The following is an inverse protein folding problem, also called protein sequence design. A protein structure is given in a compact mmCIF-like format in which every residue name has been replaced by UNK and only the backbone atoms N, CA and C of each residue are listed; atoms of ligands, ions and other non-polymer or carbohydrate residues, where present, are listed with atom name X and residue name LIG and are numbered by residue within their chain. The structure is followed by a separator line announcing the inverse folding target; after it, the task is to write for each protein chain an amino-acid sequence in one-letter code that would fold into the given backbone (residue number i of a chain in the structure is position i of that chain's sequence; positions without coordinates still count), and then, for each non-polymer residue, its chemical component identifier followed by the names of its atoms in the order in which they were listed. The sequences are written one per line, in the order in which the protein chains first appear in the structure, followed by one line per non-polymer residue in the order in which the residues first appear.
data_IF_510884827692
#
_entry.id   IF_510884827692
#
_cell.length_a   1.000
_cell.length_b   1.000
_cell.length_c   1.000
_cell.angle_alpha   90.00
_cell.angle_beta   90.00
_cell.angle_gamma   90.00
#
_symmetry.space_group_name_H-M   'P 1'
#
loop_
_entity.id
_entity.type
_entity.pdbx_description
1 polymer ?
#
# COMPACT_ATOMS: atom_id res chain seq x y z
N UNK A 1 6.51 -31.39 15.36
CA UNK A 1 6.59 -29.78 16.25
C UNK A 1 6.13 -28.77 14.76
N UNK A 2 6.92 -29.10 13.57
CA UNK A 2 7.01 -27.91 12.60
C UNK A 2 5.14 -27.84 11.88
N UNK A 3 4.29 -28.38 12.20
CA UNK A 3 3.21 -28.25 11.83
C UNK A 3 2.40 -26.99 12.83
N UNK A 4 2.46 -27.19 14.48
CA UNK A 4 1.73 -26.21 14.91
C UNK A 4 1.89 -24.97 15.21
N UNK A 5 3.41 -24.88 14.80
CA UNK A 5 3.60 -23.11 14.35
C UNK A 5 3.06 -22.82 12.89
N UNK A 6 3.46 -23.36 11.87
CA UNK A 6 2.59 -23.10 10.65
C UNK A 6 0.69 -22.99 11.24
N UNK A 7 0.13 -23.11 11.41
CA UNK A 7 -1.47 -23.23 12.25
C UNK A 7 -1.40 -21.63 12.91
N UNK A 8 -0.56 -21.70 13.67
CA UNK A 8 -0.63 -20.32 14.21
C UNK A 8 0.02 -19.27 13.61
N UNK A 9 0.85 -18.93 12.44
CA UNK A 9 0.72 -17.92 11.14
C UNK A 9 -0.44 -17.91 10.39
N UNK A 10 -0.97 -18.75 9.74
CA UNK A 10 -1.99 -19.26 9.05
C UNK A 10 -3.75 -18.34 9.76
N UNK A 11 -3.54 -18.77 11.08
CA UNK A 11 -4.36 -18.13 12.07
C UNK A 11 -4.44 -16.59 11.94
N UNK A 12 -2.99 -16.40 12.56
CA UNK A 12 -3.26 -14.83 12.70
C UNK A 12 -3.04 -14.19 11.56
N UNK A 13 -2.49 -14.29 10.23
CA UNK A 13 -2.85 -14.02 8.78
C UNK A 13 -4.27 -14.15 8.81
N UNK A 14 -4.96 -14.84 8.55
CA UNK A 14 -6.72 -14.65 8.60
C UNK A 14 -7.31 -14.14 9.14
N UNK A 15 -6.97 -13.86 10.72
CA UNK A 15 -7.61 -13.09 11.98
C UNK A 15 -7.67 -11.68 11.33
N UNK A 16 -6.03 -11.17 11.41
CA UNK A 16 -5.47 -10.11 10.68
C UNK A 16 -6.25 -9.10 9.36
N UNK A 17 -6.39 -10.62 8.38
CA UNK A 17 -7.06 -10.15 7.11
C UNK A 17 -8.50 -9.84 7.81
N UNK A 18 -9.00 -10.43 8.24
CA UNK A 18 -10.32 -10.30 8.28
C UNK A 18 -10.82 -9.02 9.16
N UNK A 19 -10.17 -8.51 10.36
CA UNK A 19 -9.92 -7.71 10.82
C UNK A 19 -9.86 -6.57 10.33
N UNK A 20 -8.82 -6.46 9.03
CA UNK A 20 -8.72 -5.19 8.44
C UNK A 20 -9.57 -5.15 7.32
N UNK A 21 -10.54 -6.20 6.91
CA UNK A 21 -11.56 -6.59 6.17
C UNK A 21 -12.79 -5.73 6.83
N UNK A 22 -13.21 -5.89 7.62
CA UNK A 22 -14.20 -5.21 8.73
C UNK A 22 -13.81 -3.73 8.67
N UNK A 23 -12.38 -3.20 9.58
CA UNK A 23 -12.05 -1.84 8.75
C UNK A 23 -12.39 -1.14 7.94
N UNK A 24 -11.75 -2.08 7.06
CA UNK A 24 -12.29 -0.99 5.58
C UNK A 24 -14.08 -0.68 5.24
N UNK A 25 -14.27 -2.26 5.46
CA UNK A 25 -15.51 -2.27 5.37
C UNK A 25 -16.40 -0.70 5.96
N UNK A 26 -16.52 -0.81 7.56
CA UNK A 26 -16.51 0.35 8.05
C UNK A 26 -16.28 1.54 7.56
N UNK A 27 -14.83 1.59 7.41
CA UNK A 27 -14.79 3.22 6.69
C UNK A 27 -15.53 3.44 5.59
N UNK A 28 -15.32 2.93 4.68
CA UNK A 28 -16.41 2.82 3.45
C UNK A 28 -17.57 3.17 3.60
N UNK A 29 -18.36 3.09 4.77
CA UNK A 29 -19.96 3.09 4.78
C UNK A 29 -19.78 4.65 5.24
N UNK A 30 -18.34 5.29 5.79
CA UNK A 30 -18.75 6.88 6.33
C UNK A 30 -17.75 7.83 5.49
N UNK A 31 -17.80 7.26 4.05
CA UNK A 31 -16.29 8.41 3.47
C UNK A 31 -17.55 8.90 2.82
N UNK A 32 -16.97 10.12 2.37
CA UNK A 32 -17.62 11.44 1.74
C UNK A 32 -17.75 11.01 0.43
N UNK A 33 -19.63 11.09 0.29
CA UNK A 33 -19.97 10.58 -1.11
C UNK A 33 -19.78 11.18 -2.27
N UNK A 34 -18.84 13.07 -1.71
CA UNK A 34 -18.67 13.64 -3.09
C UNK A 34 -17.76 14.02 -2.73
N UNK A 35 -16.53 14.39 -3.46
CA UNK A 35 -14.81 15.34 -3.86
C UNK A 35 -15.48 16.60 -4.65
N UNK A 36 -15.72 18.04 -4.19
CA UNK A 36 -15.26 19.01 -5.57
C UNK A 36 -16.70 18.94 -6.20
N UNK A 37 -17.79 18.54 -6.12
CA UNK A 37 -18.60 18.46 -6.96
C UNK A 37 -18.99 17.23 -8.05
N UNK A 38 -17.62 16.04 -7.65
CA UNK A 38 -17.65 15.03 -8.44
C UNK A 38 -18.21 14.02 -7.40
N UNK A 39 -19.20 12.78 -7.49
CA UNK A 39 -19.35 12.12 -7.04
C UNK A 39 -18.36 11.03 -7.41
N UNK A 40 -18.20 10.64 -5.52
CA UNK A 40 -16.91 9.52 -5.45
C UNK A 40 -16.76 8.31 -6.63
N UNK A 41 -18.07 7.75 -7.40
CA UNK A 41 -17.89 7.04 -8.70
C UNK A 41 -17.47 7.48 -9.72
N UNK A 42 -17.58 8.91 -10.16
CA UNK A 42 -17.40 9.92 -11.26
C UNK A 42 -15.21 9.98 -11.04
N UNK A 43 -15.74 10.42 -9.68
CA UNK A 43 -13.91 10.77 -9.56
C UNK A 43 -13.11 9.53 -9.71
N UNK A 44 -13.38 8.06 -8.81
CA UNK A 44 -12.44 6.83 -9.60
C UNK A 44 -12.46 6.52 -11.08
N UNK A 45 -13.79 6.60 -11.63
CA UNK A 45 -13.93 6.47 -12.59
C UNK A 45 -12.94 7.65 -13.63
N UNK A 46 -13.01 8.60 -13.62
CA UNK A 46 -11.85 9.37 -13.79
C UNK A 46 -10.62 9.13 -13.44
N UNK A 47 -9.93 8.43 -12.54
CA UNK A 47 -8.50 8.40 -12.35
C UNK A 47 -8.42 6.92 -12.12
N UNK A 48 -8.85 5.87 -12.74
CA UNK A 48 -9.08 4.35 -12.77
C UNK A 48 -7.65 3.75 -13.07
N UNK A 49 -7.12 4.55 -14.46
CA UNK A 49 -5.62 4.52 -14.60
C UNK A 49 -4.63 4.60 -13.85
N UNK A 50 -4.82 5.76 -12.65
CA UNK A 50 -3.78 6.00 -12.15
C UNK A 50 -3.82 5.38 -10.71
N UNK A 51 -5.06 4.83 -10.12
CA UNK A 51 -5.28 3.93 -9.14
C UNK A 51 -4.35 2.28 -9.65
N UNK A 52 -4.70 1.92 -11.07
CA UNK A 52 -4.36 0.47 -11.56
C UNK A 52 -3.49 0.59 -11.56
N UNK A 53 -1.92 2.19 -11.88
CA UNK A 53 -0.96 2.04 -11.78
C UNK A 53 -0.71 1.64 -10.90
N UNK A 54 -1.20 2.38 -9.63
CA UNK A 54 -0.66 2.84 -8.05
C UNK A 54 -0.80 1.40 -6.95
N UNK A 55 -1.54 0.48 -7.81
CA UNK A 55 -1.90 -0.78 -7.15
C UNK A 55 -0.94 -1.81 -7.70
N UNK A 56 -0.48 -2.12 -8.78
CA UNK A 56 0.04 -2.66 -9.89
C UNK A 56 1.61 -2.79 -9.36
N UNK A 57 2.18 -0.90 -8.96
CA UNK A 57 3.15 -0.97 -8.54
C UNK A 57 3.31 -1.26 -6.88
N UNK A 58 2.53 -1.29 -5.78
CA UNK A 58 2.40 -1.56 -5.06
C UNK A 58 2.62 -2.78 -5.03
N UNK A 59 1.53 -3.59 -5.19
CA UNK A 59 2.12 -5.11 -5.15
C UNK A 59 3.33 -5.64 -5.96
N UNK A 60 3.76 -5.02 -6.61
CA UNK A 60 5.36 -5.01 -7.49
C UNK A 60 6.68 -5.20 -6.29
N UNK A 61 5.89 -3.95 -5.85
CA UNK A 61 7.00 -3.55 -4.59
C UNK A 61 7.44 -4.20 -3.50
N UNK A 62 5.67 -4.79 -3.07
CA UNK A 62 5.49 -5.72 -1.96
C UNK A 62 6.38 -7.52 -2.18
N UNK A 63 5.87 -7.79 -3.18
CA UNK A 63 6.76 -8.79 -4.33
C UNK A 63 7.95 -8.99 -4.62
N UNK A 64 8.72 -8.10 -4.81
CA UNK A 64 10.22 -7.38 -4.52
C UNK A 64 10.87 -8.33 -3.81
N UNK A 65 10.48 -7.72 -2.62
CA UNK A 65 11.36 -8.22 -0.97
C UNK A 65 10.60 -9.60 -0.59
N UNK A 66 9.46 -9.91 -0.86
CA UNK A 66 9.76 -11.60 -0.57
C UNK A 66 10.79 -12.10 -1.33
N UNK A 67 10.52 -11.99 -2.60
CA UNK A 67 11.47 -12.58 -3.35
C UNK A 67 12.95 -12.31 -3.08
N UNK A 68 13.35 -11.43 -2.42
CA UNK A 68 15.12 -11.02 -1.82
C UNK A 68 15.01 -12.05 -0.73
N UNK A 69 14.24 -12.54 -0.37
CA UNK A 69 14.85 -13.78 0.88
C UNK A 69 15.40 -14.93 0.45
N UNK A 70 15.11 -15.49 -0.79
CA UNK A 70 15.26 -16.89 -1.26
C UNK A 70 16.74 -15.94 -2.46
N UNK A 71 16.62 -14.93 -3.05
CA UNK A 71 17.86 -14.54 -4.53
C UNK A 71 18.91 -13.74 -3.45
N UNK A 72 18.62 -12.92 -2.19
CA UNK A 72 19.75 -12.48 -1.54
C UNK A 72 20.33 -13.25 -0.82
N UNK A 73 20.07 -14.51 -0.51
CA UNK A 73 20.53 -15.32 0.94
C UNK A 73 20.30 -14.60 2.22
N UNK A 74 18.68 -13.76 2.20
CA UNK A 74 18.73 -13.39 3.58
C UNK A 74 18.09 -14.64 4.85
N UNK A 75 18.87 -14.49 6.12
CA UNK A 75 18.02 -15.43 7.44
C UNK A 75 16.54 -14.96 6.87
N UNK A 76 15.30 -15.56 7.17
CA UNK A 76 14.03 -15.65 7.17
C UNK A 76 13.62 -14.72 8.55
N UNK A 77 14.65 -14.34 9.56
CA UNK A 77 14.18 -13.27 10.46
C UNK A 77 14.84 -12.43 10.33
N UNK A 78 15.17 -12.05 8.85
CA UNK A 78 16.60 -10.47 8.78
C UNK A 78 15.43 -9.81 8.24
N UNK A 79 14.92 -8.62 9.22
CA UNK A 79 13.85 -7.81 8.75
C UNK A 79 14.09 -6.20 7.13
N UNK A 80 15.89 -6.13 6.81
CA UNK A 80 15.53 -5.61 5.99
C UNK A 80 15.47 -5.96 4.55
N UNK A 81 15.01 -7.31 3.98
CA UNK A 81 14.20 -7.28 2.60
C UNK A 81 12.89 -7.00 3.08
N UNK A 82 11.90 -7.38 4.55
CA UNK A 82 10.40 -6.64 4.02
C UNK A 82 10.12 -5.56 4.62
N UNK A 83 11.06 -4.25 5.25
CA UNK A 83 11.49 -2.87 4.95
C UNK A 83 11.18 -2.46 3.65
N UNK A 84 12.94 -2.96 2.72
CA UNK A 84 12.77 -2.56 1.76
C UNK A 84 11.34 -2.71 0.79
N UNK A 85 10.92 -3.98 1.17
CA UNK A 85 9.35 -3.96 0.45
C UNK A 85 8.19 -3.47 0.70
N UNK A 86 8.03 -3.02 2.16
CA UNK A 86 7.01 -2.64 2.56
C UNK A 86 7.86 -1.05 2.37
N UNK A 87 8.55 0.02 2.01
CA UNK A 87 9.07 1.47 1.95
C UNK A 87 8.97 1.15 0.27
N UNK A 88 9.45 0.18 -0.87
CA UNK A 88 9.17 0.10 -2.04
C UNK A 88 7.32 0.08 -2.43
N UNK A 89 6.86 -0.47 -1.89
CA UNK A 89 5.72 -0.98 -2.06
C UNK A 89 4.60 0.41 -1.81
N UNK A 90 5.29 1.32 -0.61
CA UNK A 90 4.69 3.08 -0.27
C UNK A 90 4.93 3.56 -1.40
N UNK A 91 6.47 3.63 -1.87
CA UNK A 91 6.89 5.04 -2.46
C UNK A 91 6.80 5.12 -3.72
N UNK A 92 6.27 3.40 -4.79
CA UNK A 92 6.18 3.49 -6.12
C UNK A 92 4.43 3.88 -6.24
N UNK A 93 3.46 3.54 -5.11
CA UNK A 93 2.27 3.89 -5.97
C UNK A 93 2.21 5.56 -5.42
N UNK A 94 2.78 6.29 -4.31
CA UNK A 94 2.96 7.79 -4.17
C UNK A 94 3.54 8.67 -5.33
N UNK A 95 4.56 7.74 -5.66
CA UNK A 95 5.01 8.58 -6.97
C UNK A 95 4.26 8.21 -8.25
N UNK A 96 3.65 7.11 -8.83
CA UNK A 96 2.87 7.11 -9.58
C UNK A 96 1.51 7.82 -9.35
N UNK A 97 0.80 8.40 -7.94
CA UNK A 97 -0.37 8.86 -8.19
C UNK A 97 0.61 10.55 -7.90
N UNK A 98 1.55 11.17 -8.01
CA UNK A 98 2.00 12.23 -8.19
C UNK A 98 2.16 12.66 -9.83
N UNK A 99 2.93 12.08 -10.37
CA UNK A 99 3.65 11.48 -11.60
C UNK A 99 2.80 11.61 -12.65
N UNK A 100 2.17 10.65 -12.77
CA UNK A 100 0.81 10.00 -13.77
C UNK A 100 -0.45 11.07 -14.40
N UNK A 101 -1.06 11.95 -12.97
CA UNK A 101 -1.61 13.06 -13.00
C UNK A 101 -1.37 13.98 -13.53
N UNK A 102 0.04 14.25 -12.99
CA UNK A 102 0.53 15.61 -13.70
C UNK A 102 1.01 15.57 -15.07
N UNK A 103 1.50 14.30 -15.44
CA UNK A 103 1.80 14.74 -16.85
C UNK A 103 0.24 14.25 -17.97
N UNK A 104 -0.46 13.80 -17.23
CA UNK A 104 -1.47 13.74 -17.69
C UNK A 104 -2.77 15.11 -17.76
N UNK A 105 -2.11 16.28 -16.89
CA UNK A 105 -2.83 17.81 -16.84
C UNK A 105 -3.71 17.68 -15.71
N UNK A 106 -3.79 16.27 -15.30
CA UNK A 106 -4.88 16.51 -14.32
C UNK A 106 -4.53 16.31 -12.60
N UNK A 107 -5.26 16.45 -12.00
CA UNK A 107 -5.38 17.10 -10.30
C UNK A 107 -4.37 16.10 -9.76
N UNK A 108 -3.75 15.79 -9.23
CA UNK A 108 -2.73 15.52 -7.95
C UNK A 108 -3.79 14.94 -6.95
N UNK A 109 -4.13 16.42 -5.95
CA UNK A 109 -4.65 16.09 -5.06
C UNK A 109 -6.30 15.31 -5.35
N UNK A 110 -6.78 15.46 -6.58
CA UNK A 110 -7.63 14.51 -6.67
C UNK A 110 -7.40 12.94 -6.88
N UNK A 111 -6.01 12.83 -7.73
CA UNK A 111 -5.67 11.64 -7.67
C UNK A 111 -5.67 10.95 -6.55
N UNK A 112 -4.75 11.15 -5.71
CA UNK A 112 -4.87 11.57 -4.36
C UNK A 112 -6.30 11.01 -3.45
N UNK A 113 -7.01 11.43 -3.43
CA UNK A 113 -8.22 11.35 -2.60
C UNK A 113 -8.95 10.41 -3.47
N UNK A 114 -9.21 10.13 -4.82
CA UNK A 114 -9.82 9.33 -5.49
C UNK A 114 -9.10 7.55 -5.12
N UNK A 115 -7.92 7.80 -4.85
CA UNK A 115 -7.36 6.44 -4.45
C UNK A 115 -7.43 5.95 -3.05
N UNK A 116 -7.64 6.64 -2.13
CA UNK A 116 -7.90 6.39 -0.94
C UNK A 116 -9.22 6.14 -0.98
N UNK A 117 -10.25 6.79 -1.32
CA UNK A 117 -11.58 6.25 -1.64
C UNK A 117 -11.59 4.90 -2.50
N UNK A 118 -10.64 4.63 -3.49
CA UNK A 118 -10.66 3.20 -4.13
C UNK A 118 -10.07 1.90 -3.05
N UNK A 119 -9.13 2.50 -2.23
CA UNK A 119 -8.72 1.85 -0.97
C UNK A 119 -10.00 1.64 0.00
N UNK A 120 -11.29 2.66 0.19
CA UNK A 120 -12.07 1.96 1.10
C UNK A 120 -11.76 2.81 2.32
N UNK A 121 -10.64 3.65 2.32
CA UNK A 121 -9.89 3.88 3.78
C UNK A 121 -10.04 5.72 3.49
N UNK A 122 -9.62 6.43 4.63
CA UNK A 122 -10.00 7.92 4.60
C UNK A 122 -8.75 8.33 4.36
N UNK A 123 -8.01 9.33 3.86
CA UNK A 123 -7.36 9.46 3.70
C UNK A 123 -6.45 9.92 4.47
N UNK A 124 -6.48 9.86 5.70
CA UNK A 124 -5.61 10.57 6.97
C UNK A 124 -5.60 8.67 7.44
N UNK A 125 -5.82 7.78 7.05
CA UNK A 125 -5.42 6.30 7.22
C UNK A 125 -4.71 5.87 6.18
N UNK A 126 -4.29 6.65 5.03
CA UNK A 126 -3.80 5.47 3.83
C UNK A 126 -2.47 6.49 3.42
N UNK A 127 -2.19 7.83 4.26
CA UNK A 127 -1.00 8.21 3.78
C UNK A 127 -0.23 8.32 4.95
N UNK A 128 -0.34 7.95 6.15
CA UNK A 128 0.22 8.04 7.16
C UNK A 128 0.93 6.35 7.34
N UNK A 129 0.02 5.22 6.98
CA UNK A 129 0.62 3.86 6.52
C UNK A 129 1.64 3.97 5.04
N UNK A 130 1.43 4.50 4.28
CA UNK A 130 2.24 4.94 3.16
C UNK A 130 3.65 5.32 3.45
N UNK A 131 3.64 6.43 4.64
CA UNK A 131 4.53 7.27 4.85
C UNK A 131 5.47 6.25 6.21
N UNK A 132 4.35 5.30 6.98
CA UNK A 132 5.24 4.90 7.67
C UNK A 132 6.47 3.65 7.07
N UNK A 133 5.75 2.78 5.77
CA UNK A 133 6.81 2.53 4.36
C UNK A 133 7.67 2.94 4.42
N UNK A 134 7.76 4.39 4.03
CA UNK A 134 8.79 5.47 3.68
C UNK A 134 10.10 5.59 4.59
N UNK A 135 9.36 5.58 6.01
CA UNK A 135 10.46 5.46 7.29
C UNK A 135 11.41 4.17 6.80
N UNK A 136 10.27 3.39 6.99
CA UNK A 136 10.92 1.40 6.92
C UNK A 136 12.04 1.76 5.63
N UNK A 137 11.46 2.08 4.61
CA UNK A 137 12.39 2.15 3.53
C UNK A 137 13.71 2.60 3.82
N UNK A 138 13.85 3.91 4.64
CA UNK A 138 15.22 4.32 5.17
C UNK A 138 16.32 3.98 5.91
N UNK A 139 15.30 3.09 7.20
CA UNK A 139 16.13 1.81 7.76
C UNK A 139 16.55 0.89 7.26
N UNK A 140 16.11 0.34 6.10
CA UNK A 140 15.94 -0.62 5.42
C UNK A 140 17.59 -0.45 4.17
N UNK A 141 17.38 0.82 3.83
CA UNK A 141 18.66 1.90 3.20
C UNK A 141 20.24 1.49 3.88
N UNK A 142 20.05 2.27 5.27
CA UNK A 142 20.83 2.46 6.00
C UNK A 142 21.16 0.86 6.71
N UNK A 143 20.13 -0.02 6.86
CA UNK A 143 20.98 -1.34 6.83
C UNK A 143 21.58 -1.82 5.90
N UNK A 144 21.72 -1.36 4.72
CA UNK A 144 22.60 -2.28 3.51
C UNK A 144 23.75 -1.42 3.23
N UNK A 145 23.92 -0.30 4.15
CA UNK A 145 25.21 0.66 3.58
C UNK A 145 25.83 0.58 5.04
N UNK A 146 25.44 -0.35 5.89
CA UNK A 146 26.47 -0.98 7.25
C UNK A 146 26.88 -2.10 7.13
#
# INVERSE_FOLDING_TARGET
MLGIQAWGAVESGVLGGTLASMLVAWWTRRLPRHYKGWSRGALSRRHRTEIRIANTLFFAGLLSGVALYPLGGFAPNDPRPLLLAFGLASLLPLLALMVVPWLSGRSVRAAFVAFSHGQGTPVWATYPLLAAGLVGLGFAVAGFLR
#
